data_IF_496447306691
#
_entry.id   IF_496447306691
#
_cell.length_a   1.000
_cell.length_b   1.000
_cell.length_c   1.000
_cell.angle_alpha   90.00
_cell.angle_beta   90.00
_cell.angle_gamma   90.00
#
_symmetry.space_group_name_H-M   'P 1'
#
loop_
_entity.id
_entity.type
_entity.pdbx_description
1 polymer ?
#
# COMPACT_ATOMS: atom_id res chain seq x y z
N UNK A 1 -38.06 -36.51 -6.08
CA UNK A 1 -37.68 -35.59 -4.71
C UNK A 1 -36.00 -35.26 -5.05
N UNK A 2 -35.24 -36.60 -5.99
CA UNK A 2 -34.05 -36.17 -6.15
C UNK A 2 -33.83 -35.91 -7.55
N UNK A 3 -34.56 -35.91 -8.19
CA UNK A 3 -33.79 -34.37 -9.27
C UNK A 3 -34.03 -32.92 -9.32
N UNK A 4 -35.00 -32.19 -8.54
CA UNK A 4 -35.30 -31.05 -7.37
C UNK A 4 -34.21 -30.82 -6.81
N UNK A 5 -33.51 -31.58 -5.69
CA UNK A 5 -32.26 -31.97 -4.79
C UNK A 5 -31.18 -31.47 -6.23
N UNK A 6 -30.78 -32.27 -7.39
CA UNK A 6 -29.90 -32.27 -8.18
C UNK A 6 -30.08 -30.77 -8.87
N UNK A 7 -30.79 -30.25 -9.31
CA UNK A 7 -30.81 -29.03 -10.16
C UNK A 7 -30.76 -28.03 -8.81
N UNK A 8 -30.98 -27.78 -7.62
CA UNK A 8 -31.15 -27.03 -6.46
C UNK A 8 -29.60 -27.02 -6.39
N UNK A 9 -28.88 -27.95 -6.15
CA UNK A 9 -27.16 -28.53 -5.85
C UNK A 9 -26.44 -27.45 -7.21
N UNK A 10 -26.96 -28.06 -8.44
CA UNK A 10 -26.21 -27.35 -9.44
C UNK A 10 -26.46 -25.52 -9.70
N UNK A 11 -28.00 -25.21 -9.18
CA UNK A 11 -28.16 -23.52 -9.19
C UNK A 11 -27.45 -22.87 -8.17
N UNK A 12 -27.24 -23.32 -6.74
CA UNK A 12 -26.15 -22.95 -5.64
C UNK A 12 -24.95 -23.22 -6.49
N UNK A 13 -24.37 -24.38 -6.55
CA UNK A 13 -22.84 -24.25 -7.70
C UNK A 13 -22.66 -23.14 -8.47
N UNK A 14 -23.23 -23.09 -9.32
CA UNK A 14 -23.11 -21.91 -10.18
C UNK A 14 -23.65 -20.46 -9.52
N UNK A 15 -24.45 -20.35 -8.63
CA UNK A 15 -24.31 -19.08 -7.88
C UNK A 15 -22.92 -18.78 -7.37
N UNK A 16 -22.66 -19.89 -6.20
CA UNK A 16 -21.64 -20.05 -5.56
C UNK A 16 -20.02 -19.51 -6.33
N UNK A 17 -20.04 -20.22 -7.64
CA UNK A 17 -18.65 -20.22 -8.43
C UNK A 17 -18.56 -18.48 -9.47
N UNK A 18 -19.87 -17.83 -9.18
CA UNK A 18 -20.10 -16.78 -9.63
C UNK A 18 -19.49 -15.76 -8.47
N UNK A 19 -20.33 -15.66 -7.45
CA UNK A 19 -19.39 -15.10 -6.38
C UNK A 19 -18.44 -15.15 -6.44
N UNK A 20 -18.08 -16.51 -5.86
CA UNK A 20 -15.98 -16.64 -5.95
C UNK A 20 -15.39 -15.72 -7.21
N UNK A 21 -15.73 -16.15 -8.31
CA UNK A 21 -14.63 -15.67 -9.00
C UNK A 21 -14.58 -14.25 -9.15
N UNK A 22 -15.74 -13.80 -8.87
CA UNK A 22 -16.08 -11.74 -8.61
C UNK A 22 -15.37 -11.18 -7.45
N UNK A 23 -15.45 -11.91 -6.42
CA UNK A 23 -14.45 -11.97 -5.33
C UNK A 23 -13.20 -11.67 -5.40
N UNK A 24 -12.55 -12.64 -5.94
CA UNK A 24 -11.39 -12.98 -6.37
C UNK A 24 -10.55 -11.84 -7.43
N UNK A 25 -11.65 -11.46 -8.66
CA UNK A 25 -10.95 -10.58 -9.20
C UNK A 25 -11.20 -8.94 -8.83
N UNK A 26 -12.02 -8.85 -7.48
CA UNK A 26 -12.10 -7.85 -6.75
C UNK A 26 -10.60 -7.83 -5.49
N UNK A 27 -10.59 -9.14 -5.29
CA UNK A 27 -8.70 -9.12 -4.49
C UNK A 27 -8.02 -8.58 -5.19
N UNK A 28 -7.70 -9.14 -6.71
CA UNK A 28 -6.71 -8.73 -7.55
C UNK A 28 -6.68 -7.00 -7.55
N UNK A 29 -8.53 -6.66 -8.02
CA UNK A 29 -8.12 -5.16 -8.28
C UNK A 29 -7.12 -3.96 -7.20
N UNK A 30 -7.77 -4.70 -5.89
CA UNK A 30 -7.16 -4.10 -5.24
C UNK A 30 -5.70 -4.03 -4.36
N UNK A 31 -4.84 -4.97 -4.85
CA UNK A 31 -3.81 -5.74 -4.58
C UNK A 31 -2.71 -4.74 -5.95
N UNK A 32 -3.30 -4.68 -6.68
CA UNK A 32 -2.68 -3.54 -7.60
C UNK A 32 -2.79 -1.95 -7.63
N UNK A 33 -4.03 -1.73 -7.35
CA UNK A 33 -4.05 -0.46 -6.80
C UNK A 33 -2.76 0.17 -5.61
N UNK A 34 -2.94 -1.04 -4.51
CA UNK A 34 -1.80 -0.45 -3.00
C UNK A 34 -0.77 -0.92 -3.26
N UNK A 35 -0.15 -1.64 -4.85
CA UNK A 35 1.26 -1.68 -5.17
C UNK A 35 1.64 -0.37 -5.94
N UNK A 36 0.75 0.42 -6.67
CA UNK A 36 1.29 1.09 -7.42
C UNK A 36 1.19 2.64 -6.74
N UNK A 37 0.32 2.13 -5.44
CA UNK A 37 0.26 3.92 -4.74
C UNK A 37 1.74 3.73 -3.67
N UNK A 38 1.99 2.52 -3.44
CA UNK A 38 3.17 1.87 -2.68
C UNK A 38 4.98 2.76 -3.07
N UNK A 39 5.14 2.18 -4.25
CA UNK A 39 5.89 2.36 -5.04
C UNK A 39 6.12 4.04 -5.25
N UNK A 40 4.99 4.73 -6.01
CA UNK A 40 4.99 6.05 -6.06
C UNK A 40 5.73 7.03 -4.13
N UNK A 41 4.90 6.57 -3.24
CA UNK A 41 5.36 6.99 -2.25
C UNK A 41 6.84 6.99 -2.00
N UNK A 42 7.35 5.40 -2.02
CA UNK A 42 8.86 4.88 -2.30
C UNK A 42 9.75 6.04 -2.76
N UNK A 43 9.22 6.16 -4.36
CA UNK A 43 10.27 7.20 -4.90
C UNK A 43 10.38 9.04 -4.65
N UNK A 44 9.41 9.03 -3.97
CA UNK A 44 9.01 10.51 -3.30
C UNK A 44 10.25 11.07 -2.14
N UNK A 45 10.09 9.57 -1.47
CA UNK A 45 10.84 10.12 -0.09
C UNK A 45 12.65 9.82 -0.40
N UNK A 46 12.48 9.12 -1.74
CA UNK A 46 14.11 9.04 -2.35
C UNK A 46 14.47 10.67 -3.08
N UNK A 47 13.39 11.20 -2.77
CA UNK A 47 13.87 13.02 -4.04
C UNK A 47 14.94 13.55 -2.86
N UNK A 48 15.95 14.12 -3.41
CA UNK A 48 17.08 14.53 -2.34
C UNK A 48 16.52 15.89 -2.25
N UNK A 49 16.40 16.54 -0.89
CA UNK A 49 15.63 17.04 -0.29
C UNK A 49 14.31 16.82 1.09
N UNK A 50 14.37 15.65 0.87
CA UNK A 50 13.10 15.55 2.03
C UNK A 50 13.89 15.06 3.45
N UNK A 51 13.52 15.83 4.59
CA UNK A 51 14.08 15.13 5.74
C UNK A 51 13.20 14.82 6.29
N UNK A 52 13.04 13.30 6.70
CA UNK A 52 12.92 12.50 7.58
C UNK A 52 12.67 13.16 9.03
N UNK A 53 11.48 13.55 9.48
CA UNK A 53 11.35 14.40 11.01
C UNK A 53 11.29 13.15 11.70
N UNK A 54 12.40 13.09 12.97
CA UNK A 54 11.68 11.87 13.84
C UNK A 54 10.82 12.64 15.45
N UNK A 55 10.53 12.17 15.75
CA UNK A 55 10.02 12.81 16.99
C UNK A 55 11.12 12.58 17.90
N UNK A 56 11.10 13.44 19.21
CA UNK A 56 12.13 13.30 20.02
C UNK A 56 11.42 13.27 21.23
N UNK A 57 12.03 13.19 22.56
CA UNK A 57 11.77 12.27 23.97
C UNK A 57 10.86 13.47 24.12
N UNK A 58 10.94 15.28 23.59
CA UNK A 58 10.49 16.60 24.14
C UNK A 58 9.23 16.64 23.83
N UNK A 59 8.36 15.68 22.56
CA UNK A 59 7.37 16.09 21.88
C UNK A 59 7.81 16.71 20.19
N UNK A 60 8.93 17.12 20.43
CA UNK A 60 9.37 18.01 19.03
C UNK A 60 9.90 17.08 17.76
N UNK A 61 9.55 17.72 16.94
CA UNK A 61 9.98 16.87 15.75
C UNK A 61 10.78 17.63 15.00
N UNK A 62 11.85 16.99 15.18
CA UNK A 62 13.48 17.72 14.46
C UNK A 62 14.22 16.16 13.45
N UNK A 63 14.65 17.29 12.45
CA UNK A 63 15.41 16.46 10.88
C UNK A 63 16.29 15.63 11.59
N UNK A 64 16.56 14.07 11.27
CA UNK A 64 17.09 13.29 12.13
C UNK A 64 18.64 13.68 11.82
N UNK A 65 19.15 12.70 12.93
CA UNK A 65 21.20 13.03 11.99
C UNK A 65 21.79 12.70 11.03
N UNK A 66 21.05 12.33 10.05
CA UNK A 66 21.53 11.92 8.60
C UNK A 66 21.42 13.61 8.06
N UNK A 67 20.74 14.69 7.97
CA UNK A 67 20.13 15.51 7.39
C UNK A 67 20.66 16.52 8.18
N UNK A 68 21.93 16.75 8.86
CA UNK A 68 22.62 17.66 9.57
C UNK A 68 24.02 17.47 8.54
N UNK A 69 24.26 16.38 8.56
CA UNK A 69 25.83 16.21 7.40
C UNK A 69 25.20 16.50 5.76
N UNK A 70 24.49 16.86 5.34
CA UNK A 70 24.25 17.28 4.44
C UNK A 70 23.85 18.97 4.21
N UNK A 71 23.84 19.46 5.27
CA UNK A 71 23.75 21.17 5.33
C UNK A 71 25.05 21.41 5.75
N UNK A 72 26.41 20.76 6.43
CA UNK A 72 27.23 21.28 7.13
C UNK A 72 28.04 21.54 5.89
N UNK A 73 28.21 20.35 4.38
CA UNK A 73 28.58 20.52 3.35
C UNK A 73 28.41 21.77 2.43
N UNK A 74 26.92 22.47 2.68
CA UNK A 74 26.25 23.14 1.82
C UNK A 74 26.77 24.94 2.25
N UNK A 75 27.55 24.86 3.95
CA UNK A 75 27.67 26.12 4.55
C UNK A 75 29.01 26.63 4.13
N UNK A 76 29.98 25.88 4.22
CA UNK A 76 31.46 25.91 3.70
C UNK A 76 31.87 26.18 2.21
N UNK A 77 30.89 26.67 1.43
CA UNK A 77 31.12 26.64 -0.16
C UNK A 77 30.62 28.87 -0.38
N UNK A 78 30.82 29.67 0.57
CA UNK A 78 30.33 30.61 0.54
C UNK A 78 31.13 31.79 0.82
#
# INVERSE_FOLDING_TARGET
>A
MVLRLLLYILIFGAIYFGIRKILRDWKQRFADIDKATRERDLNERKRPGVVELKRDHDGVFRPGDKADSDKSDKQDKG
#
